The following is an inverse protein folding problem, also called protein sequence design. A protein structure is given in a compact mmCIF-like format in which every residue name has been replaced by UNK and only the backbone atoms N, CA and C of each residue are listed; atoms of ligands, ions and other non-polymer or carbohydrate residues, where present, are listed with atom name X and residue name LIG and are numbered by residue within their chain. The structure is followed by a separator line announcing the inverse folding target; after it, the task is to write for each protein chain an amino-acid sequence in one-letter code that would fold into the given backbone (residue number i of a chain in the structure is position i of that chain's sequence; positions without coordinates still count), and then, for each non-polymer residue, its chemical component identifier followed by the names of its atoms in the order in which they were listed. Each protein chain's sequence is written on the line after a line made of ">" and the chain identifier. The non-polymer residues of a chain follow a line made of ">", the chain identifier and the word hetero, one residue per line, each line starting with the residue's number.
data_IF_871899767527
#
_entry.id   IF_871899767527
#
_cell.length_a   1.000
_cell.length_b   1.000
_cell.length_c   1.000
_cell.angle_alpha   90.00
_cell.angle_beta   90.00
_cell.angle_gamma   90.00
#
_symmetry.space_group_name_H-M   'P 1'
#
loop_
_entity.id
_entity.type
_entity.pdbx_description
1 polymer ?
#
# COMPACT_ATOMS: atom_id res chain seq x y z
N UNK A 1 -11.83 28.05 2.18
CA UNK A 1 -12.04 26.75 0.96
C UNK A 1 -11.15 26.18 0.56
N UNK A 2 -10.60 25.01 0.91
CA UNK A 2 -9.27 24.38 0.79
C UNK A 2 -9.27 24.28 -0.55
N UNK A 3 -8.20 24.73 -1.26
CA UNK A 3 -7.93 24.36 -3.03
C UNK A 3 -7.81 23.13 -2.94
N UNK A 4 -8.27 22.57 -3.70
CA UNK A 4 -8.25 20.91 -4.15
C UNK A 4 -7.16 20.56 -4.57
N UNK A 5 -6.33 19.65 -4.21
CA UNK A 5 -4.73 19.47 -4.32
C UNK A 5 -5.20 18.98 -6.19
N UNK A 6 -4.93 19.64 -7.19
CA UNK A 6 -5.22 19.56 -8.47
C UNK A 6 -3.46 18.66 -8.44
N UNK A 7 -3.91 17.31 -9.49
CA UNK A 7 -2.61 16.65 -10.10
C UNK A 7 -2.12 16.55 -11.37
N UNK A 8 -1.21 17.25 -12.37
CA UNK A 8 -0.99 17.42 -13.60
C UNK A 8 -0.61 16.08 -14.03
N UNK A 9 -1.87 15.73 -15.16
CA UNK A 9 -1.47 14.41 -15.87
C UNK A 9 -0.15 14.43 -16.63
N UNK A 10 0.51 15.05 -16.96
CA UNK A 10 1.74 15.02 -17.87
C UNK A 10 2.60 14.41 -16.51
N UNK A 11 2.89 15.61 -15.65
CA UNK A 11 3.46 14.97 -14.60
C UNK A 11 3.74 13.49 -13.78
N UNK A 12 2.26 12.01 -14.35
CA UNK A 12 2.56 11.34 -14.35
C UNK A 12 3.38 10.31 -14.83
N UNK A 13 4.12 9.70 -13.86
CA UNK A 13 5.98 8.59 -14.55
C UNK A 13 5.38 7.98 -15.55
N UNK A 14 5.94 7.83 -16.28
CA UNK A 14 5.45 6.61 -17.66
C UNK A 14 6.56 5.40 -17.14
N UNK A 15 6.02 4.44 -17.19
CA UNK A 15 6.75 3.10 -17.23
C UNK A 15 7.86 3.08 -17.97
N UNK A 16 9.31 2.72 -17.89
CA UNK A 16 10.40 2.19 -19.34
C UNK A 16 9.88 1.25 -19.55
N UNK A 17 9.56 1.27 -21.02
CA UNK A 17 9.11 0.09 -21.66
C UNK A 17 10.76 -1.08 -21.60
N UNK A 18 12.27 -0.10 -21.22
CA UNK A 18 12.99 -1.25 -21.07
C UNK A 18 14.23 -0.53 -20.12
N UNK A 19 14.84 -1.56 -19.73
CA UNK A 19 16.02 -0.81 -18.59
C UNK A 19 16.48 -1.92 -17.85
N UNK A 20 16.91 -1.92 -16.79
CA UNK A 20 17.38 -2.64 -15.35
C UNK A 20 16.44 -3.40 -14.61
N UNK A 21 15.66 -4.11 -14.51
CA UNK A 21 14.81 -4.31 -14.04
C UNK A 21 14.53 -3.44 -12.27
N UNK A 22 15.18 -2.87 -11.25
CA UNK A 22 15.23 -2.12 -10.57
C UNK A 22 14.30 -0.66 -11.26
N UNK A 23 14.64 -0.28 -12.74
CA UNK A 23 13.90 0.78 -13.08
C UNK A 23 12.85 0.58 -13.94
N UNK A 24 12.38 -0.84 -14.32
CA UNK A 24 11.01 -1.17 -14.69
C UNK A 24 10.01 -1.24 -13.27
N UNK A 25 10.55 -1.76 -12.10
CA UNK A 25 10.22 -1.93 -10.70
C UNK A 25 9.58 -0.70 -10.61
N UNK A 26 10.36 0.11 -10.53
CA UNK A 26 10.01 1.91 -9.88
C UNK A 26 9.78 2.73 -10.54
N UNK A 27 9.34 2.44 -12.07
CA UNK A 27 8.61 2.93 -13.29
C UNK A 27 7.52 2.61 -13.11
N UNK A 28 6.96 1.24 -12.64
CA UNK A 28 5.81 0.63 -12.49
C UNK A 28 5.24 1.19 -11.11
N UNK A 29 5.41 0.86 -10.23
CA UNK A 29 5.48 1.61 -9.09
C UNK A 29 4.55 3.22 -9.12
N UNK A 30 5.52 4.05 -9.56
CA UNK A 30 5.41 5.23 -10.05
C UNK A 30 4.49 5.45 -10.84
N UNK A 31 4.20 5.11 -11.74
CA UNK A 31 3.05 5.08 -12.73
C UNK A 31 1.52 4.28 -11.90
N UNK A 32 1.65 3.61 -11.28
CA UNK A 32 0.41 3.18 -10.09
C UNK A 32 0.21 3.99 -9.58
N UNK A 33 1.24 4.45 -8.67
CA UNK A 33 0.77 5.47 -7.63
C UNK A 33 0.45 6.95 -8.33
N UNK A 34 0.67 7.36 -9.13
CA UNK A 34 0.38 8.60 -10.01
C UNK A 34 -0.80 8.23 -10.28
N UNK A 35 -1.04 7.16 -11.26
CA UNK A 35 -2.66 7.22 -11.83
C UNK A 35 -3.31 7.27 -10.45
N UNK A 36 -2.93 6.94 -9.37
CA UNK A 36 -4.44 6.44 -7.98
C UNK A 36 -4.21 7.95 -8.13
N UNK A 37 -3.04 8.82 -7.73
CA UNK A 37 -3.49 10.35 -7.27
C UNK A 37 -4.11 11.05 -8.52
N UNK A 38 -3.71 11.61 -9.73
CA UNK A 38 -4.53 11.76 -10.50
C UNK A 38 -5.92 11.39 -10.65
N UNK A 39 -6.68 10.34 -10.65
CA UNK A 39 -7.80 9.62 -10.35
C UNK A 39 -8.66 10.36 -9.08
N UNK A 40 -8.19 10.48 -8.28
CA UNK A 40 -8.36 11.01 -6.93
C UNK A 40 -7.87 12.67 -6.59
N UNK A 41 -7.49 13.03 -7.80
CA UNK A 41 -7.06 14.89 -7.51
C UNK A 41 -8.54 15.57 -7.82
N UNK A 42 -8.23 16.73 -7.04
CA UNK A 42 -9.73 17.38 -6.94
C UNK A 42 -11.15 16.82 -6.82
N UNK A 43 -11.21 15.77 -6.24
CA UNK A 43 -12.57 15.24 -5.25
C UNK A 43 -12.56 15.37 -4.70
N UNK A 44 -13.85 16.20 -4.28
CA UNK A 44 -14.95 16.65 -2.69
C UNK A 44 -14.35 14.93 -1.68
N UNK A 45 -14.87 15.10 -0.81
CA UNK A 45 -15.62 13.86 0.20
C UNK A 45 -16.84 13.37 -0.72
N UNK A 46 -17.34 13.60 -0.62
CA UNK A 46 -18.74 12.80 -1.45
C UNK A 46 -18.21 12.50 -2.44
N UNK A 47 -17.27 12.53 -3.29
CA UNK A 47 -17.13 12.50 -4.75
C UNK A 47 -16.08 11.03 -4.41
N UNK A 48 -15.42 11.01 -3.05
CA UNK A 48 -14.14 9.93 -2.97
C UNK A 48 -15.08 8.75 -2.32
N UNK A 49 -16.28 9.07 -1.66
CA UNK A 49 -17.43 8.26 -1.01
C UNK A 49 -17.92 7.58 -2.12
N UNK A 50 -18.39 7.90 -3.40
CA UNK A 50 -19.12 7.04 -4.41
C UNK A 50 -18.83 5.72 -4.85
N UNK A 51 -19.84 5.52 -4.38
CA UNK A 51 -19.72 3.39 -4.40
C UNK A 51 -19.43 3.42 -6.49
N UNK A 52 -18.92 2.84 -6.65
CA UNK A 52 -18.65 2.10 -8.28
C UNK A 52 -19.79 0.84 -8.36
N UNK A 53 -20.58 0.51 -8.92
CA UNK A 53 -21.16 -0.51 -8.76
C UNK A 53 -20.98 -1.56 -10.19
N UNK A 54 -21.20 -2.49 -10.18
CA UNK A 54 -21.79 -3.85 -9.03
C UNK A 54 -21.18 -3.72 -7.83
N UNK A 55 -19.79 -3.10 -7.23
CA UNK A 55 -19.19 -3.44 -6.03
C UNK A 55 -19.28 -1.93 -5.33
N UNK A 56 -19.40 -2.44 -3.73
CA UNK A 56 -18.85 -1.45 -2.72
C UNK A 56 -18.47 -0.50 -2.84
N UNK A 57 -17.13 -0.35 -3.28
CA UNK A 57 -15.58 0.02 -3.46
C UNK A 57 -16.38 1.16 -4.03
N UNK A 58 -14.93 2.47 -3.29
CA UNK A 58 -14.89 3.69 -3.37
C UNK A 58 -13.80 3.86 -3.76
N UNK A 59 -13.20 5.47 -4.32
CA UNK A 59 -12.30 5.96 -4.45
C UNK A 59 -11.60 5.97 -3.72
N UNK A 60 -12.14 6.83 -2.06
CA UNK A 60 -11.27 7.34 -0.84
C UNK A 60 -10.94 5.67 -0.02
N UNK A 61 -11.99 5.06 -0.09
CA UNK A 61 -11.46 3.15 0.11
C UNK A 61 -10.18 3.00 -0.08
N UNK A 62 -10.18 2.60 -1.86
CA UNK A 62 -8.67 2.65 -2.36
C UNK A 62 -7.92 3.51 -2.25
N UNK A 63 -8.18 4.24 -1.76
CA UNK A 63 -6.70 5.27 -1.53
C UNK A 63 -6.10 4.57 0.32
N UNK A 64 -6.91 4.31 1.38
CA UNK A 64 -6.82 4.18 2.14
C UNK A 64 -6.25 2.75 2.37
N UNK A 65 -7.02 1.83 1.32
CA UNK A 65 -6.56 0.32 1.38
C UNK A 65 -5.04 0.24 0.40
N UNK A 66 -4.58 0.82 -0.34
CA UNK A 66 -3.54 0.91 -0.89
C UNK A 66 -2.35 1.76 -0.05
N UNK A 67 -3.10 2.54 0.79
CA UNK A 67 -1.57 3.26 2.32
C UNK A 67 -1.65 2.05 3.12
N UNK A 68 -2.52 0.88 3.20
CA UNK A 68 -2.42 -0.14 4.14
C UNK A 68 -1.61 -1.14 3.21
N UNK A 69 -1.64 -1.41 2.37
CA UNK A 69 -0.98 -2.52 1.26
C UNK A 69 0.57 -1.90 1.16
N UNK A 70 0.62 -1.09 1.08
CA UNK A 70 2.27 -0.14 1.20
C UNK A 70 2.71 -0.69 2.61
N UNK A 71 2.36 -0.53 3.52
CA UNK A 71 3.01 -0.89 5.30
C UNK A 71 2.86 -2.29 5.28
N UNK A 72 1.81 -3.00 4.61
CA UNK A 72 1.71 -4.12 4.84
C UNK A 72 3.08 -5.32 4.22
N UNK A 73 3.74 -4.87 2.80
CA UNK A 73 4.23 -5.32 2.30
C UNK A 73 5.61 -5.12 2.45
N UNK A 74 6.23 -3.51 3.01
CA UNK A 74 7.44 -2.89 2.92
C UNK A 74 7.66 -2.68 4.59
N UNK A 75 6.90 -2.42 5.37
CA UNK A 75 7.03 -2.40 7.05
C UNK A 75 6.69 -3.60 7.68
N UNK A 76 5.80 -4.12 7.38
CA UNK A 76 5.11 -5.47 8.09
C UNK A 76 5.99 -6.75 7.76
N UNK A 77 5.94 -6.84 6.53
CA UNK A 77 6.30 -8.32 5.87
C UNK A 77 7.75 -8.15 5.67
N UNK A 78 8.49 -6.89 4.35
CA UNK A 78 9.84 -7.00 4.63
C UNK A 78 10.79 -6.42 5.72
N UNK A 79 10.24 -5.90 6.36
CA UNK A 79 11.10 -5.40 7.67
C UNK A 79 10.62 -6.10 8.91
N UNK A 80 9.31 -6.72 9.25
CA UNK A 80 8.94 -6.70 10.48
C UNK A 80 9.26 -5.94 11.41
N UNK A 81 8.41 -4.59 10.86
CA UNK A 81 8.36 -3.26 11.45
C UNK A 81 7.10 -3.21 12.11
N UNK A 82 6.22 -3.97 11.87
CA UNK A 82 4.80 -3.50 12.57
C UNK A 82 3.97 -2.97 11.27
N UNK A 83 2.62 -2.75 11.39
CA UNK A 83 2.19 -1.90 10.18
C UNK A 83 2.30 -0.60 10.95
N UNK A 84 2.85 0.36 9.84
CA UNK A 84 2.81 1.97 10.47
C UNK A 84 1.53 2.45 10.86
N UNK A 85 1.87 3.34 11.54
CA UNK A 85 0.52 4.50 12.28
C UNK A 85 -0.82 5.06 10.75
N UNK A 86 -2.38 5.01 11.22
CA UNK A 86 -2.59 4.51 11.95
C UNK A 86 -2.88 2.67 11.83
N UNK A 87 -2.53 1.94 11.20
CA UNK A 87 -2.98 0.66 11.15
C UNK A 87 -2.25 -0.48 12.27
N UNK A 88 -1.33 0.15 12.74
CA UNK A 88 -0.40 -0.48 14.16
C UNK A 88 -1.62 -0.57 15.59
N UNK A 89 -2.71 0.41 14.88
CA UNK A 89 -3.94 0.60 16.25
C UNK A 89 -4.71 -0.40 15.82
N UNK A 90 -4.86 -0.88 14.61
CA UNK A 90 -5.85 -2.17 14.02
C UNK A 90 -6.10 -3.49 14.80
N UNK A 91 -6.48 -3.62 15.71
CA UNK A 91 -6.60 -5.50 15.87
C UNK A 91 -7.20 -6.12 14.30
N UNK A 92 -6.29 -6.66 13.63
CA UNK A 92 -6.72 -7.56 12.64
C UNK A 92 -6.81 -8.84 12.90
N UNK A 93 -6.53 -9.17 14.22
CA UNK A 93 -7.50 -10.30 14.10
C UNK A 93 -8.96 -10.34 14.66
N UNK A 94 -9.39 -9.34 14.75
CA UNK A 94 -10.65 -9.02 15.58
C UNK A 94 -11.70 -8.14 14.65
N UNK A 95 -11.47 -7.91 13.78
CA UNK A 95 -11.65 -7.32 12.61
C UNK A 95 -12.06 -7.76 11.42
N UNK A 96 -13.54 -7.19 10.76
CA UNK A 96 -13.99 -8.45 9.73
C UNK A 96 -13.34 -7.14 8.51
N UNK A 97 -12.89 -7.94 7.32
CA UNK A 97 -11.99 -7.74 6.23
C UNK A 97 -13.14 -6.90 5.70
N UNK A 98 -12.11 -6.04 4.94
CA UNK A 98 -12.70 -4.50 4.38
C UNK A 98 -12.64 -3.07 5.50
N UNK A 99 -12.36 -3.16 6.53
CA UNK A 99 -11.98 -2.16 7.46
C UNK A 99 -11.46 -0.84 6.99
N UNK A 100 -10.40 -0.88 5.85
CA UNK A 100 -9.41 -0.03 5.39
C UNK A 100 -10.81 0.86 4.63
N UNK A 101 -11.44 0.21 3.65
CA UNK A 101 -12.64 0.59 2.83
C UNK A 101 -13.85 1.37 3.68
N UNK A 102 -14.19 0.78 4.42
CA UNK A 102 -15.15 1.33 5.72
C UNK A 102 -14.70 2.31 6.20
N UNK A 103 -13.87 2.47 6.89
CA UNK A 103 -13.33 3.60 8.10
C UNK A 103 -12.82 4.75 7.06
N UNK A 104 -12.50 4.71 6.07
CA UNK A 104 -11.96 5.49 4.64
C UNK A 104 -13.14 6.65 4.84
N UNK A 105 -14.65 6.30 5.19
CA UNK A 105 -15.53 7.36 5.23
C UNK A 105 -15.55 8.66 6.05
N UNK A 106 -15.27 8.24 6.78
CA UNK A 106 -14.43 8.92 8.14
C UNK A 106 -13.63 10.40 7.74
N UNK A 107 -12.79 9.51 7.17
CA UNK A 107 -11.27 10.38 7.33
C UNK A 107 -11.82 11.60 6.14
N UNK A 108 -10.97 12.85 5.89
CA UNK A 108 -10.85 13.73 4.60
C UNK A 108 -9.99 13.69 3.51
N UNK A 109 -10.65 13.89 2.47
CA UNK A 109 -9.97 13.91 1.41
C UNK A 109 -8.15 13.91 1.53
N UNK A 110 -8.09 15.48 2.26
CA UNK A 110 -6.91 15.75 2.99
C UNK A 110 -6.31 14.58 3.51
N UNK A 111 -6.48 14.01 4.42
CA UNK A 111 -6.13 13.12 5.63
C UNK A 111 -5.88 11.93 4.71
N UNK A 112 -6.40 11.36 3.55
CA UNK A 112 -6.27 10.00 2.59
C UNK A 112 -5.25 10.14 1.54
N UNK A 113 -5.31 11.55 1.13
CA UNK A 113 -4.33 11.68 0.49
C UNK A 113 -2.56 11.89 1.07
N UNK A 114 -2.60 12.40 2.37
CA UNK A 114 -1.56 12.37 3.27
C UNK A 114 -1.08 11.27 3.62
N UNK A 115 -1.90 10.34 3.73
CA UNK A 115 -1.53 9.16 4.38
C UNK A 115 -1.18 8.38 3.28
N UNK A 116 -1.86 8.53 1.91
CA UNK A 116 -0.97 7.85 0.78
C UNK A 116 0.09 7.99 0.53
N UNK A 117 0.25 8.99 0.69
CA UNK A 117 1.78 10.39 0.42
C UNK A 117 2.87 9.85 1.14
N UNK A 118 2.69 9.89 2.09
CA UNK A 118 3.58 9.29 3.12
C UNK A 118 3.82 7.55 3.68
N UNK A 119 2.94 6.36 3.12
CA UNK A 119 2.81 5.91 2.37
C UNK A 119 3.52 5.25 1.69
N UNK A 120 3.65 5.39 0.33
CA UNK A 120 4.66 5.92 -0.46
C UNK A 120 6.00 5.99 -0.35
N UNK A 121 6.17 7.36 0.15
CA UNK A 121 7.65 7.88 0.74
C UNK A 121 7.99 6.55 1.64
N UNK A 122 7.17 6.20 2.82
CA UNK A 122 7.87 5.17 3.41
C UNK A 122 8.60 3.69 2.34
N UNK A 123 7.56 3.30 1.95
CA UNK A 123 7.96 2.42 1.17
C UNK A 123 9.07 2.73 0.07
N UNK A 124 8.75 3.61 -0.51
CA UNK A 124 10.05 4.04 -1.53
C UNK A 124 11.90 4.09 -0.36
N UNK A 125 11.61 4.57 0.73
CA UNK A 125 12.98 4.53 1.97
C UNK A 125 13.25 3.01 2.03
N UNK A 126 12.27 2.28 2.16
CA UNK A 126 12.54 0.76 2.18
C UNK A 126 13.32 0.18 0.78
N UNK A 127 12.37 0.71 -0.05
CA UNK A 127 13.29 0.32 -1.44
C UNK A 127 14.75 0.34 -1.63
N UNK A 128 15.01 2.01 -1.45
CA UNK A 128 16.02 2.13 -1.74
C UNK A 128 17.22 1.67 -0.35
N UNK A 129 16.84 1.34 0.46
CA UNK A 129 17.44 0.51 1.71
C UNK A 129 18.00 -0.60 0.97
N UNK A 130 16.98 -1.75 0.99
CA UNK A 130 17.15 -3.07 -0.41
C UNK A 130 17.98 -3.02 -1.00
N UNK A 131 18.04 -2.10 -1.82
CA UNK A 131 18.68 -1.99 -3.15
C UNK A 131 19.90 -1.90 -3.04
N UNK A 132 20.44 -0.81 -1.89
CA UNK A 132 21.66 -0.59 -0.93
C UNK A 132 22.49 -2.21 -0.16
N UNK A 133 21.94 -2.84 -0.33
CA UNK A 133 22.24 -4.34 0.91
C UNK A 133 22.28 -5.44 0.05
N UNK A 134 21.50 -5.86 -0.48
CA UNK A 134 21.42 -6.69 -1.60
C UNK A 134 20.85 -6.97 -3.05
N UNK A 135 20.30 -5.52 -3.30
CA UNK A 135 19.51 -5.40 -4.66
C UNK A 135 18.66 -5.77 -4.92
N UNK A 136 17.69 -6.30 -5.63
CA UNK A 136 16.76 -7.21 -5.71
C UNK A 136 16.35 -8.59 -5.25
N UNK A 137 17.65 -9.06 -4.92
CA UNK A 137 17.92 -10.39 -4.24
C UNK A 137 17.86 -10.47 -2.94
N UNK A 138 17.46 -9.25 -2.29
CA UNK A 138 16.90 -8.75 -0.55
C UNK A 138 16.14 -9.38 0.05
N UNK A 139 16.32 -10.19 0.41
CA UNK A 139 15.06 -11.50 1.12
C UNK A 139 14.37 -10.42 2.30
N UNK A 140 13.32 -10.64 1.78
CA UNK A 140 11.83 -10.15 3.04
C UNK A 140 12.40 -10.71 4.19
N UNK A 141 11.61 -10.39 5.64
CA UNK A 141 12.66 -10.42 6.89
C UNK A 141 11.72 -11.53 7.33
N UNK A 142 10.16 -11.68 6.59
CA UNK A 142 9.17 -12.84 7.04
C UNK A 142 9.12 -13.65 6.02
N UNK A 143 9.35 -14.54 6.32
CA UNK A 143 9.22 -16.24 5.57
C UNK A 143 7.92 -16.44 4.85
N UNK A 144 7.10 -16.28 5.66
CA UNK A 144 5.49 -17.03 5.86
C UNK A 144 4.41 -15.80 5.85
N UNK A 145 3.68 -15.09 4.32
CA UNK A 145 2.60 -14.85 4.79
C UNK A 145 1.16 -15.30 5.54
N UNK A 146 1.47 -16.59 6.86
CA UNK A 146 0.79 -17.15 7.50
C UNK A 146 1.75 -16.98 8.72
N UNK A 147 0.77 -17.01 10.17
CA UNK A 147 2.17 -17.05 10.90
C UNK A 147 2.18 -18.52 10.78
N UNK A 148 3.42 -19.24 11.07
CA UNK A 148 3.74 -20.38 11.46
C UNK A 148 3.14 -21.09 12.25
N UNK A 149 2.11 -22.08 11.80
CA UNK A 149 1.26 -23.24 12.60
C UNK A 149 2.48 -23.83 13.44
N UNK A 150 2.38 -23.61 14.88
CA UNK A 150 3.33 -24.57 15.18
C UNK A 150 3.17 -25.92 14.91
N UNK A 151 4.30 -26.33 14.30
CA UNK A 151 4.14 -28.14 13.90
C UNK A 151 3.89 -28.57 15.22
N UNK A 152 2.49 -29.31 14.89
CA UNK A 152 2.73 -30.72 16.08
C UNK A 152 3.88 -31.24 16.12
N UNK A 153 4.51 -31.57 17.18
CA UNK A 153 5.75 -33.05 17.73
C UNK A 153 5.52 -34.05 16.79
N UNK A 154 6.83 -34.53 16.10
CA UNK A 154 6.73 -35.84 16.19
C UNK A 154 5.92 -36.35 14.77
N UNK A 155 6.12 -35.94 13.59
CA UNK A 155 5.97 -37.45 12.63
C UNK A 155 6.84 -37.81 11.76
N UNK A 156 7.93 -38.94 11.85
CA UNK A 156 8.72 -39.33 11.48
C UNK A 156 8.27 -39.78 9.95
N UNK A 157 8.63 -39.30 8.95
CA UNK A 157 8.88 -39.68 7.77
C UNK A 157 9.85 -40.62 7.57
N UNK A 158 9.33 -41.93 7.35
CA UNK A 158 10.55 -43.34 7.15
C UNK A 158 9.62 -43.92 5.59
N UNK A 159 10.99 -43.83 4.49
CA UNK A 159 11.09 -44.31 3.24
C UNK A 159 10.47 -45.19 2.96
#
# INVERSE_FOLDING_TARGET
>A
MSEAQEFDINARTEAPLHGSEVAILRGSLAYQRDTLRWKCSGLTQEQLAQQCPPTDMTLGGLMKHLSLVESQWFDHWFRDAGFAPPFDTVDWALIENDWDFESARDDTPEELRALFDEAVSRSDAVIDEALTRGGLDEESVSRDRKPARPSPCGGSWST
#
